data_IF_368154174822
#
_entry.id   IF_368154174822
#
_cell.length_a   1.000
_cell.length_b   1.000
_cell.length_c   1.000
_cell.angle_alpha   90.00
_cell.angle_beta   90.00
_cell.angle_gamma   90.00
#
_symmetry.space_group_name_H-M   'P 1'
#
loop_
_entity.id
_entity.type
_entity.pdbx_description
1 polymer ?
#
# COMPACT_ATOMS: atom_id res chain seq x y z
N UNK A 1 -26.76 -59.74 24.95
CA UNK A 1 -26.69 -58.84 25.69
C UNK A 1 -25.38 -58.88 25.40
N UNK A 2 -24.63 -57.64 24.83
CA UNK A 2 -22.86 -57.34 24.99
C UNK A 2 -23.15 -55.98 25.42
N UNK A 3 -22.48 -56.25 26.60
CA UNK A 3 -22.59 -55.03 27.76
C UNK A 3 -21.65 -54.44 27.23
N UNK A 4 -21.53 -52.76 27.10
CA UNK A 4 -20.63 -51.52 26.10
C UNK A 4 -20.37 -51.33 27.56
N UNK A 5 -19.32 -51.29 27.92
CA UNK A 5 -18.68 -50.24 28.57
C UNK A 5 -18.00 -48.59 28.01
N UNK A 6 -19.00 -47.79 28.45
CA UNK A 6 -18.37 -46.42 28.37
C UNK A 6 -17.26 -46.65 28.71
N UNK A 7 -16.47 -45.84 28.03
CA UNK A 7 -14.68 -45.61 28.59
C UNK A 7 -14.91 -44.10 28.85
N UNK A 8 -15.26 -43.95 30.18
CA UNK A 8 -14.85 -42.80 30.63
C UNK A 8 -13.35 -42.04 29.90
N UNK A 9 -13.82 -40.75 29.37
CA UNK A 9 -12.50 -40.01 28.83
C UNK A 9 -12.12 -39.21 30.20
N UNK A 10 -10.96 -39.12 30.13
CA UNK A 10 -10.06 -38.37 31.58
C UNK A 10 -10.61 -37.05 30.93
N UNK A 11 -10.68 -36.20 31.92
CA UNK A 11 -10.90 -34.54 31.91
C UNK A 11 -9.95 -33.93 30.74
N UNK A 12 -9.81 -34.27 29.90
CA UNK A 12 -8.90 -33.50 28.86
C UNK A 12 -9.27 -32.05 28.68
N UNK A 13 -7.98 -30.90 29.59
CA UNK A 13 -8.32 -30.32 28.94
C UNK A 13 -8.06 -29.64 27.71
N UNK A 14 -9.25 -28.90 27.45
CA UNK A 14 -8.54 -28.70 26.02
C UNK A 14 -7.86 -27.71 25.18
N UNK A 15 -7.48 -28.69 24.15
CA UNK A 15 -5.87 -27.80 23.16
C UNK A 15 -6.40 -26.29 23.49
N UNK A 16 -7.20 -26.01 23.82
CA UNK A 16 -7.72 -24.22 23.59
C UNK A 16 -6.86 -23.41 25.07
N UNK A 17 -7.37 -24.46 25.73
CA UNK A 17 -6.99 -24.37 27.22
C UNK A 17 -5.63 -24.26 27.54
N UNK A 18 -4.25 -25.03 26.75
CA UNK A 18 -2.86 -25.40 26.51
C UNK A 18 -2.43 -23.73 26.08
N UNK A 19 -3.50 -23.00 25.28
CA UNK A 19 -2.46 -21.97 24.66
C UNK A 19 -2.37 -21.04 25.77
N UNK A 20 -1.72 -20.21 26.01
CA UNK A 20 -0.85 -19.34 26.65
C UNK A 20 -1.46 -18.12 26.48
N UNK A 21 -2.35 -17.74 26.88
CA UNK A 21 -3.32 -16.24 26.45
C UNK A 21 -2.25 -15.27 26.10
N UNK A 22 -2.54 -14.80 25.22
CA UNK A 22 -1.80 -13.65 24.66
C UNK A 22 -1.32 -11.72 25.86
N UNK A 23 -0.23 -12.06 25.26
CA UNK A 23 0.30 -10.72 26.22
C UNK A 23 -0.66 -9.66 26.12
N UNK A 24 -0.57 -8.74 27.31
CA UNK A 24 -1.21 -7.57 27.53
C UNK A 24 -1.11 -6.78 26.17
N UNK A 25 -2.06 -6.28 25.28
CA UNK A 25 -1.45 -5.03 24.32
C UNK A 25 -1.20 -4.20 24.98
N UNK A 26 0.55 -3.77 24.40
CA UNK A 26 0.90 -2.29 24.05
C UNK A 26 -0.11 -1.46 24.14
N UNK A 27 -0.23 -0.45 25.17
CA UNK A 27 -1.14 0.71 25.24
C UNK A 27 -1.20 1.10 23.61
N UNK A 28 -1.76 1.84 23.22
CA UNK A 28 -1.91 1.93 21.91
C UNK A 28 -1.05 3.61 21.56
N UNK A 29 -0.15 3.84 20.97
CA UNK A 29 0.58 4.96 21.00
C UNK A 29 -0.08 6.20 20.46
N UNK A 30 -0.51 7.38 20.72
CA UNK A 30 -1.34 8.52 20.06
C UNK A 30 -0.06 9.14 18.98
N UNK A 31 -0.34 8.76 17.37
CA UNK A 31 0.55 9.58 16.48
C UNK A 31 -0.27 10.19 16.12
N UNK A 32 0.52 11.58 15.67
CA UNK A 32 -0.39 12.83 15.03
C UNK A 32 -0.27 12.02 13.63
N UNK A 33 -1.73 12.48 12.58
CA UNK A 33 -1.48 12.35 11.39
C UNK A 33 -0.98 13.29 10.43
N UNK A 34 0.75 12.64 9.61
CA UNK A 34 1.12 13.32 9.07
C UNK A 34 0.19 14.64 8.34
N UNK A 35 0.72 15.82 8.24
CA UNK A 35 0.17 16.45 7.41
C UNK A 35 -0.37 16.32 5.61
N UNK A 36 0.65 15.44 5.10
CA UNK A 36 0.37 15.07 3.67
C UNK A 36 -0.85 13.96 3.59
N UNK A 37 -1.33 13.39 4.76
CA UNK A 37 -2.03 12.46 4.87
C UNK A 37 -3.49 13.13 4.28
N UNK A 38 -4.43 12.50 3.72
CA UNK A 38 -6.07 12.54 3.30
C UNK A 38 -6.65 12.39 4.28
N UNK A 39 -7.50 13.76 4.75
CA UNK A 39 -8.36 13.59 6.07
C UNK A 39 -9.60 12.43 6.22
N UNK A 40 -9.76 11.70 6.64
CA UNK A 40 -10.65 10.92 6.76
C UNK A 40 -12.13 11.81 7.40
N UNK A 41 -12.29 12.50 8.28
CA UNK A 41 -13.17 13.50 9.01
C UNK A 41 -13.97 14.76 7.43
N UNK A 42 -13.61 14.80 6.31
CA UNK A 42 -13.81 15.90 5.68
C UNK A 42 -14.82 15.69 4.39
N UNK A 43 -15.56 16.23 4.19
CA UNK A 43 -16.56 15.68 3.20
C UNK A 43 -15.81 16.52 1.73
N UNK A 44 -15.38 16.41 0.94
CA UNK A 44 -14.34 17.15 0.06
C UNK A 44 -15.50 18.24 -0.79
N UNK A 45 -14.83 18.92 -1.01
CA UNK A 45 -15.79 19.93 -2.41
C UNK A 45 -15.12 19.18 -3.71
N UNK A 46 -16.06 19.47 -5.01
CA UNK A 46 -16.22 19.03 -6.11
C UNK A 46 -15.17 20.40 -6.79
N UNK A 47 -14.76 19.99 -8.16
CA UNK A 47 -13.88 20.76 -9.08
C UNK A 47 -15.18 20.12 -10.46
N UNK A 48 -15.52 20.96 -11.04
CA UNK A 48 -15.94 20.36 -12.67
C UNK A 48 -15.00 20.42 -13.62
N UNK A 49 -15.31 18.80 -14.22
CA UNK A 49 -14.58 19.18 -15.38
C UNK A 49 -13.67 17.38 -15.43
N UNK A 50 -13.63 17.33 -16.92
CA UNK A 50 -12.68 16.39 -17.36
C UNK A 50 -11.62 16.94 -18.09
N UNK A 51 -10.43 15.93 -17.77
CA UNK A 51 -8.76 16.39 -18.88
C UNK A 51 -8.74 15.06 -20.07
N UNK A 52 -8.77 15.39 -21.01
CA UNK A 52 -7.99 14.16 -21.57
C UNK A 52 -7.10 14.00 -21.69
N UNK A 53 -6.19 13.61 -21.55
CA UNK A 53 -4.59 13.22 -21.27
C UNK A 53 -3.94 12.37 -22.79
N UNK A 54 -4.41 11.35 -22.79
CA UNK A 54 -4.32 10.46 -23.75
C UNK A 54 -5.42 9.76 -25.09
N UNK A 55 -5.61 9.98 -26.23
CA UNK A 55 -6.63 9.73 -26.68
C UNK A 55 -5.43 9.13 -28.44
N UNK A 56 -5.72 8.11 -28.34
CA UNK A 56 -4.53 6.86 -29.56
C UNK A 56 -6.10 6.37 -30.16
N UNK A 57 -5.95 5.32 -30.99
CA UNK A 57 -6.79 4.49 -31.53
C UNK A 57 -6.90 3.30 -30.55
N UNK A 58 -6.19 3.02 -30.13
CA UNK A 58 -6.35 1.45 -29.11
C UNK A 58 -5.98 2.29 -27.78
N UNK A 59 -5.90 3.27 -27.26
CA UNK A 59 -5.95 3.44 -26.07
C UNK A 59 -6.38 5.24 -25.41
N UNK A 60 -6.73 5.72 -24.25
CA UNK A 60 -7.28 6.56 -23.55
C UNK A 60 -6.71 6.77 -22.32
N UNK A 61 -6.62 8.08 -21.90
CA UNK A 61 -6.24 8.31 -20.25
C UNK A 61 -6.51 9.41 -20.04
N UNK A 62 -7.99 9.74 -19.01
CA UNK A 62 -8.33 11.04 -18.42
C UNK A 62 -8.26 11.30 -17.23
N UNK A 63 -8.20 12.06 -16.40
CA UNK A 63 -8.46 12.55 -15.45
C UNK A 63 -10.14 13.00 -15.27
N UNK A 64 -10.28 12.62 -13.77
CA UNK A 64 -11.92 13.64 -13.74
C UNK A 64 -11.80 13.10 -12.56
N UNK A 65 -13.17 13.20 -11.76
CA UNK A 65 -13.51 13.72 -10.14
C UNK A 65 -12.51 14.05 -9.29
N UNK A 66 -11.95 15.53 -9.70
CA UNK A 66 -11.45 15.80 -8.53
C UNK A 66 -12.06 16.70 -7.57
N UNK A 67 -11.42 15.96 -6.41
CA UNK A 67 -12.32 16.47 -4.99
C UNK A 67 -10.99 17.00 -4.24
N UNK A 68 -11.41 18.51 -3.64
CA UNK A 68 -10.22 19.32 -2.73
C UNK A 68 -11.17 18.92 -1.42
N UNK A 69 -9.70 18.83 -0.64
CA UNK A 69 -9.72 18.66 0.62
C UNK A 69 -9.44 20.50 1.27
N UNK A 70 -8.98 20.29 2.56
CA UNK A 70 -8.13 21.61 3.15
C UNK A 70 -6.50 21.93 3.25
N UNK A 71 -5.99 20.29 2.95
CA UNK A 71 -4.49 20.11 2.80
C UNK A 71 -4.57 19.71 1.66
N UNK A 72 -5.44 18.91 0.48
CA UNK A 72 -4.80 18.61 -0.63
C UNK A 72 -6.17 18.26 -1.55
N UNK A 73 -6.08 17.59 -2.93
CA UNK A 73 -7.16 17.13 -3.40
C UNK A 73 -6.89 15.88 -4.26
N UNK A 74 -7.81 14.83 -4.25
CA UNK A 74 -8.10 13.68 -5.06
C UNK A 74 -8.47 14.04 -6.40
N UNK A 75 -8.03 12.86 -7.32
CA UNK A 75 -8.55 12.50 -8.52
C UNK A 75 -8.52 11.36 -9.16
N UNK A 76 -9.44 11.15 -10.10
CA UNK A 76 -9.35 9.94 -10.83
C UNK A 76 -8.89 9.71 -11.87
N UNK A 77 -8.18 8.64 -12.37
CA UNK A 77 -7.52 8.54 -13.56
C UNK A 77 -8.66 7.43 -13.99
N UNK A 78 -8.63 7.36 -15.21
CA UNK A 78 -9.92 6.81 -15.80
C UNK A 78 -8.85 6.19 -17.07
N UNK A 79 -8.69 4.88 -17.88
CA UNK A 79 -7.77 4.24 -18.52
C UNK A 79 -8.65 3.71 -18.99
N UNK A 80 -8.64 3.32 -20.81
CA UNK A 80 -9.39 2.68 -21.42
C UNK A 80 -8.71 2.00 -22.55
N UNK A 81 -8.86 0.26 -23.25
CA UNK A 81 -7.95 0.18 -24.35
C UNK A 81 -9.00 -0.47 -25.11
N UNK A 82 -8.76 -0.59 -26.65
CA UNK A 82 -9.49 -0.69 -26.89
C UNK A 82 -8.66 -2.55 -27.88
N UNK A 83 -9.16 -3.63 -27.73
CA UNK A 83 -9.15 -4.68 -28.17
C UNK A 83 -8.62 -6.10 -26.89
N UNK A 84 -8.85 -7.34 -27.95
CA UNK A 84 -8.80 -8.19 -27.54
C UNK A 84 -7.53 -9.39 -26.91
N UNK A 85 -6.51 -8.62 -26.36
CA UNK A 85 -5.51 -9.23 -25.67
C UNK A 85 -5.85 -9.58 -24.73
N UNK A 86 -6.36 -10.68 -24.49
CA UNK A 86 -6.21 -11.47 -22.85
C UNK A 86 -5.37 -11.63 -22.90
N UNK A 87 -4.36 -11.81 -22.70
CA UNK A 87 -2.69 -11.65 -22.32
C UNK A 87 -1.85 -11.14 -21.43
N UNK A 88 -2.39 -9.72 -22.20
CA UNK A 88 -1.94 -8.58 -21.42
C UNK A 88 -3.11 -7.52 -20.85
N UNK A 89 -3.84 -8.09 -20.04
CA UNK A 89 -4.88 -7.08 -19.08
C UNK A 89 -4.52 -6.06 -17.87
N UNK A 90 -5.05 -5.19 -18.92
CA UNK A 90 -4.69 -3.78 -17.82
C UNK A 90 -5.15 -3.93 -16.49
N UNK A 91 -6.62 -4.52 -15.96
CA UNK A 91 -6.69 -4.84 -14.85
C UNK A 91 -5.92 -4.46 -13.09
N UNK A 92 -4.63 -5.25 -13.59
CA UNK A 92 -3.44 -5.54 -12.50
C UNK A 92 -3.25 -4.13 -12.44
N UNK A 93 -2.84 -3.19 -12.65
CA UNK A 93 -2.30 -2.24 -13.12
C UNK A 93 -1.44 -1.56 -13.97
N UNK A 94 -1.72 0.04 -14.90
CA UNK A 94 -1.16 -0.25 -16.33
C UNK A 94 0.13 1.01 -15.77
N UNK A 95 0.11 1.11 -14.47
CA UNK A 95 1.52 1.95 -14.08
C UNK A 95 2.58 0.94 -13.36
N UNK A 96 2.39 -0.90 -13.42
CA UNK A 96 3.04 -1.48 -13.17
C UNK A 96 4.34 -1.65 -11.72
N UNK A 97 3.04 -0.40 -10.65
CA UNK A 97 3.41 -0.31 -9.75
C UNK A 97 4.07 -1.29 -8.45
N UNK A 98 3.39 -2.51 -8.75
CA UNK A 98 3.35 -3.61 -7.91
C UNK A 98 4.67 -4.66 -8.62
N UNK A 99 5.52 -4.21 -9.72
CA UNK A 99 6.63 -4.37 -10.98
C UNK A 99 7.43 -5.47 -9.85
N UNK A 100 6.98 -6.57 -10.56
CA UNK A 100 7.63 -8.01 -9.96
C UNK A 100 8.55 -7.69 -8.82
N UNK A 101 8.68 -7.93 -7.95
CA UNK A 101 10.00 -7.83 -7.28
C UNK A 101 11.42 -6.97 -7.52
N UNK A 102 11.54 -5.82 -7.31
CA UNK A 102 12.70 -5.18 -7.34
C UNK A 102 13.07 -4.90 -9.00
N UNK A 103 12.00 -5.04 -9.98
CA UNK A 103 12.59 -4.65 -11.30
C UNK A 103 11.83 -3.00 -11.65
N UNK A 104 13.28 -2.14 -12.48
CA UNK A 104 12.96 -1.07 -12.55
C UNK A 104 11.41 -1.28 -14.11
N UNK A 105 10.47 -0.36 -13.56
CA UNK A 105 9.20 -0.32 -14.43
C UNK A 105 9.44 -0.55 -15.75
N UNK A 106 8.82 -1.58 -16.62
CA UNK A 106 8.66 -1.46 -18.24
C UNK A 106 9.04 0.32 -18.80
N UNK A 107 9.68 -0.06 -19.51
CA UNK A 107 9.89 1.90 -20.65
C UNK A 107 8.14 1.87 -21.02
N UNK A 108 7.36 0.81 -21.41
CA UNK A 108 6.74 1.05 -22.09
C UNK A 108 4.80 1.44 -21.37
N UNK A 109 4.91 1.15 -19.90
CA UNK A 109 3.91 1.51 -18.77
C UNK A 109 3.49 2.54 -19.07
N UNK A 110 1.90 2.78 -18.79
CA UNK A 110 1.83 3.93 -18.23
C UNK A 110 2.18 5.26 -16.97
N UNK A 111 2.79 6.27 -17.96
CA UNK A 111 3.47 7.48 -17.02
C UNK A 111 2.69 8.07 -16.60
N UNK A 112 2.14 8.84 -15.57
CA UNK A 112 1.36 9.74 -15.22
C UNK A 112 2.05 10.67 -14.20
N UNK A 113 2.09 12.65 -14.39
CA UNK A 113 2.57 13.01 -13.61
C UNK A 113 1.66 14.39 -13.23
N UNK A 114 2.59 15.12 -12.75
CA UNK A 114 1.88 16.69 -12.41
C UNK A 114 2.84 17.44 -11.76
N UNK A 115 2.89 18.88 -12.08
CA UNK A 115 3.74 19.94 -11.50
C UNK A 115 2.76 21.36 -11.44
N UNK A 116 3.13 21.77 -10.33
CA UNK A 116 2.61 23.28 -10.54
C UNK A 116 3.14 24.44 -10.60
N UNK A 117 2.60 25.39 -11.02
CA UNK A 117 3.13 26.26 -11.34
C UNK A 117 4.71 27.19 -10.87
N UNK A 118 4.26 26.62 -9.51
CA UNK A 118 5.85 26.91 -8.91
C UNK A 118 7.51 25.97 -9.05
N UNK A 119 6.59 24.86 -9.85
CA UNK A 119 7.84 23.74 -10.22
C UNK A 119 7.76 22.29 -9.62
N UNK A 120 7.31 22.73 -8.49
CA UNK A 120 7.43 21.55 -7.17
C UNK A 120 6.36 20.40 -8.63
N UNK A 121 7.13 18.97 -9.00
CA UNK A 121 6.53 18.07 -9.74
C UNK A 121 6.28 16.71 -8.78
N UNK A 122 5.57 15.75 -8.94
CA UNK A 122 5.47 14.08 -8.73
C UNK A 122 4.95 13.69 -9.86
N UNK A 123 5.53 11.96 -9.65
CA UNK A 123 4.62 11.75 -11.18
C UNK A 123 4.88 9.92 -10.24
N UNK A 124 3.92 9.13 -10.74
CA UNK A 124 3.88 7.58 -10.29
C UNK A 124 5.20 6.84 -10.45
N UNK A 125 5.69 7.25 -11.10
CA UNK A 125 7.65 6.57 -11.03
C UNK A 125 8.21 7.14 -9.99
N UNK A 126 7.80 7.86 -8.87
CA UNK A 126 8.82 8.45 -8.05
C UNK A 126 8.35 7.63 -6.60
N UNK A 127 9.03 7.64 -5.50
CA UNK A 127 9.07 6.97 -4.44
C UNK A 127 7.34 7.21 -3.73
N UNK A 128 6.70 6.60 -3.28
CA UNK A 128 5.30 6.80 -3.16
C UNK A 128 5.26 7.13 -1.36
N UNK A 129 5.79 6.91 -0.53
CA UNK A 129 5.76 7.12 1.19
C UNK A 129 7.10 8.30 0.77
N UNK A 130 6.62 9.37 1.58
CA UNK A 130 7.56 10.49 1.91
C UNK A 130 8.17 10.06 3.27
N UNK A 131 9.49 9.93 3.20
CA UNK A 131 9.99 9.97 4.87
C UNK A 131 9.14 10.96 5.68
N UNK A 132 9.27 9.94 7.30
CA UNK A 132 9.38 10.63 8.36
C UNK A 132 9.53 12.58 8.40
N UNK A 133 10.54 12.29 8.19
CA UNK A 133 11.44 13.94 7.98
C UNK A 133 11.22 14.83 6.59
N UNK A 134 11.05 14.40 5.61
CA UNK A 134 10.29 15.05 4.46
C UNK A 134 9.50 16.27 4.70
N UNK A 135 10.18 17.18 3.95
CA UNK A 135 9.73 18.36 3.63
C UNK A 135 8.22 18.69 3.55
N UNK A 136 7.34 18.87 4.18
CA UNK A 136 5.98 19.22 4.46
C UNK A 136 5.83 20.09 3.24
N UNK A 137 6.32 21.08 2.72
CA UNK A 137 5.81 21.57 1.38
C UNK A 137 6.00 20.58 -0.02
N UNK A 138 7.05 19.66 0.25
CA UNK A 138 7.20 18.37 -0.84
C UNK A 138 5.65 18.18 -1.74
N UNK A 139 5.89 18.20 -3.07
CA UNK A 139 4.50 17.57 -3.53
C UNK A 139 4.52 16.16 -3.56
N UNK A 140 3.26 15.23 -3.19
CA UNK A 140 2.88 13.83 -2.89
C UNK A 140 2.35 13.54 -3.70
N UNK A 141 2.33 12.56 -5.03
CA UNK A 141 0.99 12.22 -5.85
C UNK A 141 1.16 10.68 -5.17
N UNK A 142 0.46 10.14 -4.56
CA UNK A 142 -0.16 8.53 -3.95
C UNK A 142 -1.59 7.89 -4.48
N UNK A 143 -1.28 6.99 -4.75
CA UNK A 143 -2.42 6.51 -5.25
C UNK A 143 -3.19 5.41 -4.31
N UNK A 144 -4.35 5.91 -4.46
CA UNK A 144 -5.59 5.34 -3.71
C UNK A 144 -6.34 4.04 -3.75
N UNK A 145 -7.38 3.83 -3.98
CA UNK A 145 -8.31 2.28 -4.49
C UNK A 145 -7.73 2.70 -5.89
N UNK A 146 -7.70 1.57 -6.63
CA UNK A 146 -8.03 1.26 -7.80
C UNK A 146 -8.89 0.20 -7.99
N UNK A 147 -9.19 -0.07 -9.30
CA UNK A 147 -9.95 -1.40 -10.12
C UNK A 147 -10.19 -1.49 -11.38
N UNK A 148 -10.85 -2.71 -12.49
CA UNK A 148 -10.64 -2.64 -13.22
C UNK A 148 -10.81 -4.07 -14.06
N UNK A 149 -10.51 -4.26 -15.26
CA UNK A 149 -10.75 -5.18 -16.13
C UNK A 149 -9.83 -5.05 -17.36
N UNK A 150 -10.00 -6.42 -18.17
CA UNK A 150 -8.92 -6.40 -19.43
C UNK A 150 -9.32 -4.67 -20.25
N UNK A 151 -10.04 -4.36 -20.07
CA UNK A 151 -10.56 -3.18 -20.97
C UNK A 151 -10.55 -1.74 -20.40
N UNK A 152 -10.38 -1.71 -18.73
CA UNK A 152 -10.57 -0.64 -18.11
C UNK A 152 -9.86 -0.84 -17.10
N UNK A 153 -9.49 0.47 -16.52
CA UNK A 153 -9.00 0.88 -15.02
C UNK A 153 -9.37 1.95 -14.62
N UNK A 154 -9.59 2.16 -13.34
CA UNK A 154 -10.18 3.28 -12.66
C UNK A 154 -9.24 3.23 -11.64
N UNK A 155 -8.20 4.43 -11.19
CA UNK A 155 -8.16 4.77 -9.73
C UNK A 155 -7.58 5.76 -9.04
N UNK A 156 -7.74 5.99 -7.68
CA UNK A 156 -7.81 7.21 -7.39
C UNK A 156 -6.38 7.56 -6.82
N UNK A 157 -6.26 8.86 -7.37
CA UNK A 157 -4.75 9.50 -6.97
C UNK A 157 -5.43 10.65 -5.32
N UNK A 158 -4.18 10.74 -4.35
CA UNK A 158 -4.24 11.56 -3.64
C UNK A 158 -2.77 12.50 -3.82
N UNK A 159 -2.76 13.63 -3.93
CA UNK A 159 -2.02 14.90 -4.03
C UNK A 159 -1.86 15.85 -2.61
N UNK A 160 -0.83 16.17 -2.33
CA UNK A 160 -0.66 17.45 -1.54
C UNK A 160 1.06 17.79 -1.63
N UNK A 161 1.01 19.20 -0.97
CA UNK A 161 -0.18 19.67 -0.62
C UNK A 161 -1.14 20.75 -2.29
N UNK A 162 -2.80 21.36 -1.48
CA UNK A 162 -2.80 22.36 -2.10
C UNK A 162 -2.42 23.15 -3.16
N UNK A 163 -2.00 22.96 -4.73
CA UNK A 163 -1.74 24.10 -5.89
C UNK A 163 -1.86 25.52 -5.22
N UNK A 164 -0.29 25.97 -5.57
CA UNK A 164 -0.55 27.62 -5.71
C UNK A 164 -1.13 28.16 -6.03
N UNK A 165 -1.09 29.36 -6.54
CA UNK A 165 -1.92 30.12 -7.92
C UNK A 165 -1.50 29.68 -8.87
N UNK A 166 -2.29 29.34 -9.86
CA UNK A 166 -1.67 29.29 -11.53
C UNK A 166 -2.34 27.67 -12.25
N UNK A 167 -1.59 27.34 -13.01
CA UNK A 167 -1.76 26.00 -13.39
C UNK A 167 -1.66 24.72 -12.65
N UNK A 168 -2.22 23.80 -12.75
CA UNK A 168 -1.49 22.02 -12.22
C UNK A 168 -1.52 21.55 -13.77
N UNK A 169 -0.31 21.27 -14.13
CA UNK A 169 -0.49 20.73 -15.40
C UNK A 169 -0.31 18.92 -15.23
N UNK A 170 -1.14 18.08 -15.51
CA UNK A 170 -1.18 16.60 -15.52
C UNK A 170 -0.50 16.50 -17.03
N UNK A 171 0.65 15.20 -16.77
CA UNK A 171 1.80 14.34 -17.70
C UNK A 171 1.55 13.33 -17.87
N UNK A 172 0.99 12.75 -19.00
CA UNK A 172 0.81 11.26 -19.11
C UNK A 172 2.17 11.10 -20.47
N UNK A 173 2.56 9.61 -20.61
CA UNK A 173 3.05 9.20 -21.36
C UNK A 173 2.82 7.54 -21.66
N UNK A 174 2.59 6.73 -22.30
CA UNK A 174 1.98 5.25 -22.53
C UNK A 174 2.57 4.88 -23.88
N UNK A 175 4.14 4.70 -23.70
CA UNK A 175 4.24 4.24 -25.39
C UNK A 175 4.33 3.07 -25.83
N UNK A 176 3.57 1.80 -24.90
CA UNK A 176 3.19 0.73 -25.47
C UNK A 176 1.98 0.84 -26.71
N UNK A 177 1.16 2.00 -26.11
CA UNK A 177 0.43 2.14 -27.27
C UNK A 177 0.42 3.76 -27.97
N UNK A 178 1.94 4.04 -28.21
CA UNK A 178 2.11 4.97 -29.29
C UNK A 178 2.19 6.32 -28.76
N UNK A 179 1.62 6.54 -27.67
CA UNK A 179 1.43 7.59 -26.89
C UNK A 179 2.50 8.29 -26.44
N UNK A 180 2.60 9.61 -26.82
CA UNK A 180 4.40 10.35 -26.26
C UNK A 180 3.75 11.12 -25.33
N UNK A 181 4.77 11.84 -24.83
CA UNK A 181 4.28 12.88 -23.18
C UNK A 181 3.00 13.84 -24.19
N UNK A 182 2.26 14.00 -23.27
CA UNK A 182 0.97 14.62 -23.66
C UNK A 182 1.06 15.46 -22.08
N UNK A 183 -0.28 16.56 -22.45
CA UNK A 183 -0.35 17.58 -21.31
C UNK A 183 -1.45 18.12 -21.42
N UNK A 184 -2.17 17.73 -19.80
CA UNK A 184 -3.30 18.79 -20.10
C UNK A 184 -3.42 19.93 -18.58
N UNK A 185 -4.13 20.58 -18.54
CA UNK A 185 -4.24 22.02 -17.64
C UNK A 185 -5.38 21.80 -16.91
N UNK A 186 -4.81 22.12 -15.52
CA UNK A 186 -6.81 22.31 -14.72
C UNK A 186 -6.10 24.25 -13.97
N UNK A 187 -7.11 24.67 -13.63
CA UNK A 187 -6.72 25.90 -12.22
C UNK A 187 -6.96 25.40 -11.44
N UNK A 188 -5.45 25.78 -10.99
CA UNK A 188 -5.46 25.36 -9.42
C UNK A 188 -6.03 26.47 -8.12
N UNK A 189 -6.43 27.59 -9.03
CA UNK A 189 -7.51 28.39 -8.08
C UNK A 189 -8.92 27.87 -8.06
N UNK A 190 -9.55 26.86 -9.20
CA UNK A 190 -10.40 26.16 -8.78
C UNK A 190 -10.58 25.21 -7.90
N UNK A 191 -9.20 24.36 -7.84
CA UNK A 191 -9.21 23.31 -7.20
C UNK A 191 -8.94 23.58 -5.16
N UNK A 192 -8.67 25.26 -5.19
CA UNK A 192 -8.06 25.86 -3.91
C UNK A 192 -9.89 26.57 -3.27
N UNK A 193 -10.93 27.00 -4.27
CA UNK A 193 -11.98 27.14 -4.19
C UNK A 193 -12.68 26.27 -3.87
N UNK A 194 -12.75 24.58 -4.35
CA UNK A 194 -13.02 24.28 -4.03
C UNK A 194 -13.05 23.46 -2.73
N UNK A 195 -11.51 23.51 -2.52
CA UNK A 195 -10.87 23.17 -0.60
C UNK A 195 -10.99 23.78 0.27
N UNK A 196 -12.19 25.45 -0.04
CA UNK A 196 -12.98 25.82 0.94
C UNK A 196 -14.53 25.47 0.91
N UNK A 197 -15.36 25.10 0.02
CA UNK A 197 -16.31 24.35 0.67
C UNK A 197 -16.28 22.88 1.21
N UNK A 198 -15.23 22.13 1.37
CA UNK A 198 -15.04 21.02 1.99
C UNK A 198 -15.76 21.56 3.35
N UNK A 199 -16.38 20.00 4.03
CA UNK A 199 -16.79 20.43 5.16
C UNK A 199 -16.07 19.24 5.98
N UNK A 200 -15.36 20.03 7.31
CA UNK A 200 -15.38 19.26 8.31
C UNK A 200 -16.37 19.00 9.24
N UNK A 201 -16.22 17.34 9.19
CA UNK A 201 -17.33 16.29 10.12
C UNK A 201 -17.07 16.98 11.49
N UNK A 202 -15.96 16.21 12.23
CA UNK A 202 -15.42 16.47 13.21
C UNK A 202 -14.37 17.15 13.54
N UNK A 203 -13.43 17.33 14.49
CA UNK A 203 -12.13 17.46 14.59
C UNK A 203 -11.34 16.65 14.32
N UNK A 204 -10.13 15.63 14.03
CA UNK A 204 -9.37 15.19 13.92
C UNK A 204 -8.66 14.62 15.04
N UNK A 205 -9.01 13.58 15.34
CA UNK A 205 -8.50 12.95 16.75
C UNK A 205 -7.76 12.03 15.97
N UNK A 206 -6.53 11.98 16.79
CA UNK A 206 -5.52 11.42 17.17
C UNK A 206 -5.78 9.64 16.49
N UNK A 207 -4.78 9.11 15.46
CA UNK A 207 -5.15 7.99 15.19
C UNK A 207 -4.41 7.24 15.94
N UNK A 208 -4.98 6.13 16.43
CA UNK A 208 -4.22 4.80 17.01
C UNK A 208 -3.62 4.28 16.21
N UNK A 209 -2.17 3.56 16.18
CA UNK A 209 -1.48 2.73 15.51
C UNK A 209 -2.44 1.55 16.19
N UNK A 210 -2.70 0.43 15.27
CA UNK A 210 -3.49 -0.55 15.55
C UNK A 210 -2.08 -1.19 16.14
N UNK A 211 -1.86 -1.57 17.35
CA UNK A 211 -0.41 -2.15 18.41
C UNK A 211 -0.55 -3.63 17.71
N UNK A 212 0.76 -3.79 16.67
CA UNK A 212 0.85 -4.73 16.59
C UNK A 212 0.53 -5.33 14.76
N UNK A 213 1.07 -5.54 13.56
CA UNK A 213 1.35 -6.19 12.63
C UNK A 213 0.91 -7.99 13.38
N UNK A 214 0.03 -8.59 12.59
CA UNK A 214 -0.40 -9.87 12.54
C UNK A 214 1.00 -10.84 12.63
N UNK A 215 2.00 -10.69 13.48
CA UNK A 215 3.34 -11.72 13.24
C UNK A 215 2.41 -13.02 14.23
N UNK A 216 2.56 -13.84 13.39
CA UNK A 216 2.32 -15.58 13.14
C UNK A 216 3.16 -15.80 14.08
N UNK A 217 3.55 -15.73 15.38
CA UNK A 217 4.97 -15.93 16.18
C UNK A 217 4.63 -18.25 16.28
N UNK A 218 5.30 -18.82 15.05
CA UNK A 218 5.06 -20.15 15.50
C UNK A 218 5.22 -20.23 16.44
N UNK A 219 4.64 -20.69 17.66
CA UNK A 219 4.89 -21.55 19.00
C UNK A 219 5.36 -22.53 18.48
N UNK A 220 6.85 -22.65 18.55
CA UNK A 220 7.36 -24.08 18.89
C UNK A 220 7.02 -24.16 19.88
N UNK A 221 5.93 -25.89 19.99
CA UNK A 221 6.20 -26.91 21.05
C UNK A 221 7.29 -27.24 21.92
N UNK A 222 7.50 -26.94 22.97
CA UNK A 222 8.79 -27.44 23.25
C UNK A 222 8.66 -29.09 22.94
N UNK A 223 9.73 -29.24 22.22
CA UNK A 223 10.35 -31.23 22.80
C UNK A 223 9.60 -31.57 23.52
N UNK A 224 8.99 -32.62 24.05
CA UNK A 224 9.02 -33.44 25.44
C UNK A 224 10.30 -33.93 25.80
N UNK A 225 10.76 -33.83 27.16
CA UNK A 225 11.43 -34.17 27.35
C UNK A 225 11.94 -35.74 27.19
N UNK A 226 12.90 -36.36 26.66
CA UNK A 226 12.90 -37.34 26.39
C UNK A 226 14.03 -38.08 27.71
N UNK A 227 13.49 -38.91 28.61
CA UNK A 227 13.55 -39.66 29.65
C UNK A 227 14.75 -40.66 29.15
N UNK A 228 15.49 -40.31 28.31
CA UNK A 228 16.26 -41.56 27.98
C UNK A 228 17.97 -41.83 27.67
N UNK A 229 18.14 -40.92 28.65
CA UNK A 229 19.65 -40.90 27.96
C UNK A 229 20.51 -41.16 29.14
N UNK A 230 20.78 -42.56 29.60
CA UNK A 230 21.65 -43.14 30.20
C UNK A 230 22.89 -42.44 30.34
N UNK A 231 23.59 -42.02 31.44
CA UNK A 231 24.94 -42.03 31.25
C UNK A 231 25.79 -43.41 31.22
N UNK A 232 26.64 -43.56 29.99
CA UNK A 232 27.55 -44.60 29.93
C UNK A 232 28.56 -44.33 30.99
N UNK A 233 29.19 -45.36 31.88
CA UNK A 233 30.19 -45.40 32.56
C UNK A 233 31.80 -44.91 31.84
N UNK A 234 32.16 -43.92 32.30
CA UNK A 234 33.75 -43.75 32.25
C UNK A 234 34.50 -44.96 32.03
N UNK A 235 35.11 -45.28 31.04
CA UNK A 235 36.29 -45.71 30.97
C UNK A 235 37.44 -45.46 31.00
N UNK A 236 38.83 -45.68 31.95
CA UNK A 236 40.04 -45.18 32.19
C UNK A 236 41.01 -45.31 31.02
N UNK A 237 41.60 -44.32 30.79
CA UNK A 237 42.55 -44.65 30.28
C UNK A 237 43.59 -45.38 29.76
N UNK A 238 44.28 -45.45 28.43
CA UNK A 238 46.03 -46.22 27.87
C UNK A 238 46.40 -45.03 27.73
N UNK A 239 47.62 -44.91 28.10
CA UNK A 239 49.00 -44.63 28.10
C UNK A 239 49.76 -45.34 26.98
N UNK A 240 50.77 -44.86 26.25
CA UNK A 240 51.13 -45.66 25.50
C UNK A 240 51.74 -44.83 24.30
N UNK A 241 53.09 -44.14 24.42
CA UNK A 241 53.89 -44.31 23.39
C UNK A 241 53.98 -43.82 21.95
N UNK A 242 54.66 -43.39 21.33
CA UNK A 242 56.63 -42.92 21.38
C UNK A 242 56.34 -43.13 19.47
N UNK A 243 57.27 -42.61 19.23
CA UNK A 243 58.24 -42.90 17.76
C UNK A 243 58.09 -42.61 16.72
N UNK A 244 58.20 -41.94 16.23
CA UNK A 244 59.30 -41.58 15.14
C UNK A 244 59.05 -41.67 13.78
N UNK A 245 59.56 -40.52 12.69
CA UNK A 245 59.62 -41.03 11.52
C UNK A 245 59.56 -39.82 10.47
#
# INVERSE_FOLDING_TARGET
MADRRERCQPDGMSFFDSIPPPPPRPEPVRQRRPAWQQPDAVIPGSVPGELMLIRTGQAAVAIGSVRAYPNGFEFAAHVRVRGEDEDEPIWHDPFDRHGRRGRQPPSDVLRLGLFYADGRRAATTSHWWPDEDADPGRLVLHPGGSGGNARRWDGEFWVHPLPPEGLVTFVASWPQYGAAETRAELDGSAIREAATRAVILWPEEPEFEPGGSWRSETITAGKPDDPGERAEPDQPGAEGADAGG
#
